data_IF_299348043509
#
_entry.id   IF_299348043509
#
_cell.length_a   1.000
_cell.length_b   1.000
_cell.length_c   1.000
_cell.angle_alpha   90.00
_cell.angle_beta   90.00
_cell.angle_gamma   90.00
#
_symmetry.space_group_name_H-M   'P 1'
#
loop_
_entity.id
_entity.type
_entity.pdbx_description
1 polymer ?
#
# COMPACT_ATOMS: atom_id res chain seq x y z
N UNK A 1 -11.50 11.61 15.40
CA UNK A 1 -10.86 12.58 14.36
C UNK A 1 -11.70 12.54 12.68
N UNK A 2 -12.47 13.27 12.61
CA UNK A 2 -13.12 12.75 10.85
C UNK A 2 -11.63 14.06 10.19
N UNK A 3 -10.82 12.77 9.60
CA UNK A 3 -9.73 13.70 8.96
C UNK A 3 -10.70 13.83 7.49
N UNK A 4 -10.67 15.04 6.89
CA UNK A 4 -11.75 15.63 5.49
C UNK A 4 -10.31 14.99 4.61
N UNK A 5 -10.09 13.99 4.26
CA UNK A 5 -9.51 13.65 3.24
C UNK A 5 -9.65 13.70 1.64
N UNK A 6 -10.52 14.88 1.24
CA UNK A 6 -10.85 15.41 0.05
C UNK A 6 -9.79 15.58 -0.89
N UNK A 7 -9.38 16.64 -0.27
CA UNK A 7 -8.06 17.12 -1.32
C UNK A 7 -7.04 15.97 -1.72
N UNK A 8 -6.84 14.52 -1.02
CA UNK A 8 -6.21 13.84 -2.10
C UNK A 8 -6.82 13.09 -3.08
N UNK A 9 -6.60 12.88 -3.93
CA UNK A 9 -7.09 12.09 -5.28
C UNK A 9 -6.11 10.82 -5.41
N UNK A 10 -6.87 10.01 -6.09
CA UNK A 10 -6.18 8.88 -6.68
C UNK A 10 -5.52 7.79 -5.49
N UNK A 11 -4.87 7.01 -5.65
CA UNK A 11 -4.45 5.71 -4.85
C UNK A 11 -4.04 6.42 -3.14
N UNK A 12 -3.27 7.83 -3.23
CA UNK A 12 -2.96 7.97 -1.84
C UNK A 12 -3.92 7.88 -0.76
N UNK A 13 -5.38 8.26 -1.30
CA UNK A 13 -6.86 8.13 -0.55
C UNK A 13 -6.97 6.47 0.02
N UNK A 14 -6.47 5.68 -0.92
CA UNK A 14 -6.77 4.32 -1.07
C UNK A 14 -5.59 3.95 0.07
N UNK A 15 -4.43 4.81 0.59
CA UNK A 15 -3.75 4.17 0.94
C UNK A 15 -3.88 4.37 2.55
N UNK A 16 -4.39 6.11 2.13
CA UNK A 16 -4.52 5.93 3.83
C UNK A 16 -5.31 5.26 4.55
N UNK A 17 -6.88 5.74 3.82
CA UNK A 17 -7.94 5.10 4.19
C UNK A 17 -7.65 3.00 4.84
N UNK A 18 -6.18 2.64 4.51
CA UNK A 18 -5.43 1.59 4.16
C UNK A 18 -5.05 1.40 6.29
N UNK A 19 -4.50 2.35 6.35
CA UNK A 19 -3.21 3.12 7.81
C UNK A 19 -4.38 3.34 8.72
N UNK A 20 -5.19 4.42 8.78
CA UNK A 20 -5.71 5.37 9.36
C UNK A 20 -7.08 5.42 9.18
N UNK A 21 -7.68 4.80 8.27
CA UNK A 21 -9.11 4.24 8.36
C UNK A 21 -10.03 3.35 9.59
N UNK A 22 -11.42 3.91 9.43
CA UNK A 22 -12.15 3.13 10.61
C UNK A 22 -12.35 1.59 9.43
N UNK A 23 -13.49 0.94 10.49
CA UNK A 23 -14.36 0.13 10.03
C UNK A 23 -14.89 -0.03 8.89
N UNK A 24 -15.54 1.36 8.49
CA UNK A 24 -16.61 2.02 7.70
C UNK A 24 -15.41 1.80 6.65
N UNK A 25 -14.90 2.73 6.81
CA UNK A 25 -13.76 2.87 5.54
C UNK A 25 -12.75 1.65 5.20
N UNK A 26 -12.86 0.77 5.51
CA UNK A 26 -12.46 -0.70 5.22
C UNK A 26 -13.11 -1.67 4.43
N UNK A 27 -14.76 -1.28 5.34
CA UNK A 27 -15.58 -1.95 4.28
C UNK A 27 -16.20 -1.57 2.76
N UNK A 28 -16.09 -0.32 2.71
CA UNK A 28 -16.09 0.61 1.47
C UNK A 28 -15.00 0.77 0.48
N UNK A 29 -13.77 0.36 0.92
CA UNK A 29 -12.80 0.40 0.18
C UNK A 29 -12.68 -1.22 -0.16
N UNK A 30 -13.11 -2.34 0.70
CA UNK A 30 -13.51 -3.57 0.00
C UNK A 30 -14.37 -3.88 -1.15
N UNK A 31 -15.74 -3.03 -1.09
CA UNK A 31 -16.71 -3.17 -1.76
C UNK A 31 -16.04 -2.42 -2.98
N UNK A 32 -15.53 -1.29 -3.35
CA UNK A 32 -15.77 -0.25 -4.26
C UNK A 32 -14.59 -0.61 -5.26
N UNK A 33 -13.27 -0.67 -4.48
CA UNK A 33 -12.35 -1.06 -4.92
C UNK A 33 -11.81 -2.93 -5.48
N UNK A 34 -12.47 -3.48 -4.52
CA UNK A 34 -12.28 -5.13 -4.59
C UNK A 34 -10.55 -5.69 -4.45
N UNK A 35 -10.65 -6.50 -4.21
CA UNK A 35 -9.66 -7.35 -3.30
C UNK A 35 -8.31 -7.13 -3.88
N UNK A 36 -8.64 -7.26 -5.09
CA UNK A 36 -7.02 -7.94 -6.09
C UNK A 36 -6.43 -5.89 -6.93
N UNK A 37 -7.44 -5.41 -6.77
CA UNK A 37 -6.47 -4.21 -6.85
C UNK A 37 -6.67 -2.98 -5.88
N UNK A 38 -6.66 -3.48 -3.99
CA UNK A 38 -6.50 -3.65 -3.01
C UNK A 38 -4.99 -4.04 -3.09
N UNK A 39 -4.73 -5.28 -3.25
CA UNK A 39 -3.28 -6.14 -3.33
C UNK A 39 -2.40 -5.14 -4.38
N UNK A 40 -2.83 -4.76 -5.29
CA UNK A 40 -1.43 -4.29 -6.18
C UNK A 40 -1.52 -3.10 -5.15
N UNK A 41 -2.27 -1.98 -4.82
CA UNK A 41 -1.68 -0.41 -4.12
C UNK A 41 -0.92 -0.80 -3.10
N UNK A 42 -1.43 -1.89 -2.40
CA UNK A 42 -0.79 -2.75 -0.84
C UNK A 42 0.89 -2.85 -1.42
N UNK A 43 0.85 -4.10 -1.95
CA UNK A 43 2.21 -4.75 -2.86
C UNK A 43 3.19 -3.25 -3.19
N UNK A 44 2.91 -2.47 -3.82
CA UNK A 44 3.05 -0.86 -4.68
C UNK A 44 3.75 0.00 -3.54
N UNK A 45 2.59 -0.06 -2.40
CA UNK A 45 2.73 0.78 -1.40
C UNK A 45 3.74 0.21 -0.17
N UNK A 46 3.82 -0.80 -0.05
CA UNK A 46 4.14 -2.11 0.87
C UNK A 46 5.41 -1.43 2.03
N UNK A 47 6.01 -0.38 2.01
CA UNK A 47 7.33 -0.18 2.48
C UNK A 47 6.38 1.35 3.36
N UNK A 48 5.46 1.37 3.33
CA UNK A 48 4.53 2.89 4.12
C UNK A 48 4.02 1.75 4.84
N UNK A 49 3.43 0.86 4.87
CA UNK A 49 2.37 0.16 6.02
C UNK A 49 3.65 -0.20 7.37
N UNK A 50 2.97 -0.17 8.37
CA UNK A 50 4.08 -0.45 9.66
C UNK A 50 3.55 -1.83 10.35
N UNK A 51 4.15 -2.56 11.04
CA UNK A 51 3.61 -2.92 12.65
C UNK A 51 2.62 -3.85 11.96
N UNK A 52 1.79 -3.81 12.53
CA UNK A 52 -0.08 -4.23 12.49
C UNK A 52 -0.48 -4.37 11.28
N UNK A 53 -0.20 -2.56 10.85
CA UNK A 53 -1.20 -2.51 9.39
C UNK A 53 -0.47 -3.41 8.09
N UNK A 54 0.81 -4.04 7.93
CA UNK A 54 1.27 -4.91 7.57
C UNK A 54 0.55 -6.51 7.47
N UNK A 55 0.61 -7.07 8.62
CA UNK A 55 0.31 -7.90 8.82
C UNK A 55 -1.75 -8.16 8.74
N UNK A 56 -2.39 -6.94 8.86
CA UNK A 56 -3.63 -7.23 8.90
C UNK A 56 -3.62 -6.88 7.14
N UNK A 57 -3.11 -6.29 6.44
CA UNK A 57 -3.52 -6.34 5.22
C UNK A 57 -2.83 -7.59 4.33
N UNK A 58 -1.57 -8.02 4.99
CA UNK A 58 -0.83 -9.14 4.14
C UNK A 58 -2.48 -10.63 4.30
N UNK A 59 -3.11 -10.68 5.73
CA UNK A 59 -4.02 -11.49 6.07
C UNK A 59 -5.46 -11.53 4.83
N UNK A 60 -5.82 -9.98 5.07
CA UNK A 60 -7.08 -9.55 4.43
C UNK A 60 -6.67 -9.67 2.59
N UNK A 61 -5.28 -9.21 2.43
CA UNK A 61 -5.53 -9.36 1.03
C UNK A 61 -4.87 -10.43 0.41
N UNK A 62 -4.88 -11.44 1.32
CA UNK A 62 -4.36 -12.82 0.99
C UNK A 62 -3.06 -12.46 0.09
N UNK A 63 -2.04 -11.95 0.89
CA UNK A 63 -0.46 -11.60 0.08
C UNK A 63 0.68 -12.59 1.18
N UNK A 64 1.31 -13.15 0.09
CA UNK A 64 1.88 -14.42 0.71
C UNK A 64 3.62 -13.50 0.81
N UNK A 65 4.23 -13.86 1.97
CA UNK A 65 5.62 -13.44 1.56
C UNK A 65 6.46 -13.25 0.74
N UNK A 66 6.68 -13.98 0.15
CA UNK A 66 7.18 -14.55 -1.27
C UNK A 66 6.87 -13.36 -2.54
N UNK A 67 5.74 -12.79 -2.69
CA UNK A 67 5.29 -11.45 -3.27
C UNK A 67 5.56 -10.38 -3.00
N UNK A 68 6.09 -10.35 -1.76
CA UNK A 68 6.08 -8.72 -1.27
C UNK A 68 7.64 -9.32 -1.27
N UNK A 69 8.63 -9.91 -1.03
CA UNK A 69 9.99 -10.12 -1.72
C UNK A 69 10.31 -10.09 -3.15
N UNK A 70 9.52 -10.46 -3.61
CA UNK A 70 9.46 -10.50 -5.33
C UNK A 70 9.01 -8.91 -6.01
N UNK A 71 8.22 -8.64 -4.66
CA UNK A 71 8.04 -6.68 -5.42
C UNK A 71 8.94 -5.71 -4.85
N UNK A 72 9.76 -6.28 -3.76
CA UNK A 72 10.76 -5.57 -3.39
C UNK A 72 11.92 -5.38 -4.06
N UNK A 73 12.04 -6.75 -4.49
CA UNK A 73 13.58 -6.60 -5.65
C UNK A 73 13.15 -6.14 -6.70
N UNK A 74 12.33 -5.93 -7.22
CA UNK A 74 11.71 -5.25 -8.31
C UNK A 74 11.64 -3.76 -8.69
N UNK A 75 11.70 -3.42 -7.19
CA UNK A 75 11.32 -2.22 -6.80
C UNK A 75 13.26 -1.47 -6.03
N UNK A 76 14.14 -2.07 -6.09
CA UNK A 76 15.27 -1.74 -6.29
C UNK A 76 15.54 -1.20 -7.31
N UNK A 77 16.46 0.16 -7.24
CA UNK A 77 16.29 0.65 -8.66
C UNK A 77 17.48 -0.01 -9.30
N UNK A 78 17.12 -0.04 -10.81
CA UNK A 78 18.28 -1.13 -11.99
C UNK A 78 19.28 -0.53 -11.95
N UNK A 79 19.14 1.32 -11.84
CA UNK A 79 20.05 2.12 -12.26
C UNK A 79 20.81 2.35 -10.67
N UNK A 80 22.01 2.04 -10.07
CA UNK A 80 23.00 3.14 -9.70
C UNK A 80 24.08 3.37 -10.57
N UNK A 81 22.86 4.92 -10.82
CA UNK A 81 24.40 5.50 -11.78
C UNK A 81 25.45 5.99 -10.99
N UNK A 82 26.45 5.18 -11.12
CA UNK A 82 28.03 6.24 -10.53
C UNK A 82 27.92 7.84 -10.83
N UNK A 83 27.27 8.23 -9.42
CA UNK A 83 27.36 9.95 -9.78
C UNK A 83 29.20 10.20 -9.33
N UNK A 84 29.33 10.61 -10.15
CA UNK A 84 31.09 11.15 -10.85
C UNK A 84 30.55 12.75 -10.05
N UNK A 85 30.21 13.20 -8.91
CA UNK A 85 30.11 14.45 -8.99
C UNK A 85 31.70 15.10 -8.96
N UNK A 86 31.93 16.23 -9.80
CA UNK A 86 32.94 17.08 -10.04
C UNK A 86 34.04 17.33 -9.00
#
# INVERSE_FOLDING_TARGET
MNFVWDSCRGNETIIRKMIFGDIEDIKELLKVYGKSNLRKVFLDNFHRFQGRDKSYWQLILEVSDAQINLRARECFRKNTGIRYFP
#
